data_IF_757051510263
#
_entry.id   IF_757051510263
#
_cell.length_a   1.000
_cell.length_b   1.000
_cell.length_c   1.000
_cell.angle_alpha   90.00
_cell.angle_beta   90.00
_cell.angle_gamma   90.00
#
_symmetry.space_group_name_H-M   'P 1'
#
loop_
_entity.id
_entity.type
_entity.pdbx_description
1 polymer ?
#
# COMPACT_ATOMS: atom_id res chain seq x y z
N UNK A 1 39.90 6.01 -14.74
CA UNK A 1 40.20 4.28 -14.13
C UNK A 1 38.55 3.84 -13.91
N UNK A 2 38.85 2.67 -14.60
CA UNK A 2 37.53 2.05 -14.52
C UNK A 2 37.11 1.36 -12.94
N UNK A 3 36.22 1.64 -12.19
CA UNK A 3 35.50 1.56 -11.45
C UNK A 3 35.20 -0.38 -11.78
N UNK A 4 36.19 -1.02 -11.45
CA UNK A 4 35.93 -2.83 -11.65
C UNK A 4 34.55 -3.10 -10.68
N UNK A 5 33.78 -3.37 -11.22
CA UNK A 5 32.46 -3.89 -10.43
C UNK A 5 32.57 -5.35 -9.43
N UNK A 6 33.98 -5.72 -9.45
CA UNK A 6 34.44 -6.55 -8.74
C UNK A 6 33.61 -6.47 -7.77
N UNK A 7 32.96 -7.24 -6.49
CA UNK A 7 32.66 -7.32 -5.02
C UNK A 7 34.01 -7.75 -4.31
N UNK A 8 34.00 -6.75 -3.50
CA UNK A 8 35.18 -6.59 -2.36
C UNK A 8 34.53 -7.14 -0.96
N UNK A 9 35.56 -7.79 -0.48
CA UNK A 9 35.26 -8.21 1.03
C UNK A 9 34.96 -7.15 1.72
N UNK A 10 34.17 -7.08 3.17
CA UNK A 10 33.68 -6.03 3.79
C UNK A 10 35.04 -5.36 4.43
N UNK A 11 36.16 -5.83 4.88
CA UNK A 11 37.32 -5.14 5.50
C UNK A 11 38.03 -4.65 4.55
N UNK A 12 38.31 -5.27 3.27
CA UNK A 12 38.61 -4.11 1.83
C UNK A 12 37.80 -3.08 2.04
N UNK A 13 36.63 -2.72 1.87
CA UNK A 13 35.70 -1.49 1.60
C UNK A 13 36.00 -0.82 2.64
N UNK A 14 36.17 -1.18 3.75
CA UNK A 14 36.27 -0.56 5.27
C UNK A 14 38.01 0.59 5.43
N UNK A 15 38.85 -0.81 4.58
CA UNK A 15 40.01 0.20 4.34
C UNK A 15 40.00 1.43 2.91
N UNK A 16 39.13 0.77 2.27
CA UNK A 16 38.62 2.28 1.27
C UNK A 16 38.44 3.34 1.65
N UNK A 17 37.24 2.98 2.42
CA UNK A 17 36.44 4.57 3.44
C UNK A 17 37.27 4.90 4.46
N UNK A 18 38.44 4.16 4.98
CA UNK A 18 39.11 4.94 6.15
C UNK A 18 38.49 4.79 7.00
N UNK A 19 37.70 3.66 7.21
CA UNK A 19 36.47 3.71 8.50
C UNK A 19 36.86 2.34 9.18
N UNK A 20 36.56 1.93 10.95
CA UNK A 20 36.62 0.96 11.23
C UNK A 20 35.51 -0.25 10.55
N UNK A 21 35.55 -1.33 10.32
CA UNK A 21 35.08 -3.00 9.32
C UNK A 21 33.66 -2.90 10.69
N UNK A 22 33.59 -2.49 12.01
CA UNK A 22 32.00 -2.50 12.57
C UNK A 22 31.47 -1.46 12.73
N UNK A 23 31.91 -0.41 12.96
CA UNK A 23 31.52 1.25 11.57
C UNK A 23 31.16 1.15 10.60
N UNK A 24 31.53 -0.09 9.62
CA UNK A 24 30.83 -0.03 7.98
C UNK A 24 29.49 -0.86 8.42
N UNK A 25 29.95 -2.01 9.06
CA UNK A 25 28.56 -2.77 9.29
C UNK A 25 27.22 -2.14 10.39
N UNK A 26 27.49 -0.91 11.52
CA UNK A 26 26.62 -0.41 11.80
C UNK A 26 25.82 0.91 11.14
N UNK A 27 26.71 1.10 10.42
CA UNK A 27 26.50 2.78 9.31
C UNK A 27 25.37 1.45 7.96
N UNK A 28 26.01 0.57 7.92
CA UNK A 28 25.37 -0.29 6.53
C UNK A 28 23.62 -0.91 7.43
N UNK A 29 23.72 -1.08 8.44
CA UNK A 29 22.45 -1.47 8.97
C UNK A 29 21.54 -0.74 9.64
N UNK A 30 21.98 0.74 9.88
CA UNK A 30 21.41 1.61 10.44
C UNK A 30 20.42 2.23 8.99
N UNK A 31 21.17 2.54 7.78
CA UNK A 31 20.72 2.96 6.22
C UNK A 31 19.63 1.93 6.13
N UNK A 32 20.22 0.83 5.90
CA UNK A 32 19.41 -0.69 5.80
C UNK A 32 17.74 -0.51 6.60
N UNK A 33 17.89 0.13 7.77
CA UNK A 33 16.37 0.26 9.14
C UNK A 33 16.11 1.38 8.42
N UNK A 34 16.30 2.54 8.11
CA UNK A 34 16.02 3.78 7.89
C UNK A 34 14.94 3.25 6.40
N UNK A 35 15.92 2.61 5.37
CA UNK A 35 14.91 2.23 4.27
C UNK A 35 14.00 1.29 4.50
N UNK A 36 13.88 0.49 5.00
CA UNK A 36 13.00 -0.30 5.50
C UNK A 36 11.61 0.49 6.50
N UNK A 37 12.26 1.28 7.27
CA UNK A 37 10.88 2.47 8.09
C UNK A 37 10.25 2.91 6.96
N UNK A 38 10.90 3.39 5.95
CA UNK A 38 10.62 4.39 5.10
C UNK A 38 9.39 3.14 3.59
N UNK A 39 10.02 2.06 3.57
CA UNK A 39 9.15 1.70 2.86
C UNK A 39 7.93 1.31 3.34
N UNK A 40 7.94 0.83 4.95
CA UNK A 40 6.89 0.23 5.45
C UNK A 40 5.82 1.37 5.60
N UNK A 41 6.32 2.40 6.07
CA UNK A 41 5.75 4.02 6.18
C UNK A 41 4.97 4.22 4.80
N UNK A 42 5.33 4.01 3.11
CA UNK A 42 5.14 4.13 1.99
C UNK A 42 3.40 3.39 1.84
N UNK A 43 3.77 1.92 2.41
CA UNK A 43 3.11 0.62 2.42
C UNK A 43 1.68 1.10 3.16
N UNK A 44 1.89 1.41 4.18
CA UNK A 44 0.83 1.80 4.92
C UNK A 44 -0.53 2.68 4.20
N UNK A 45 0.91 3.76 3.75
CA UNK A 45 -0.12 5.22 3.02
C UNK A 45 -0.38 4.57 1.77
N UNK A 46 -0.04 3.68 1.00
CA UNK A 46 -1.41 2.73 -0.04
C UNK A 46 -1.58 2.60 0.30
N UNK A 47 -1.87 1.56 1.33
CA UNK A 47 -2.98 0.54 2.15
C UNK A 47 -4.20 1.75 2.28
N UNK A 48 -3.97 2.72 2.99
CA UNK A 48 -4.40 4.18 3.60
C UNK A 48 -5.63 4.29 2.54
N UNK A 49 -4.76 5.25 1.49
CA UNK A 49 -4.93 5.66 -0.10
C UNK A 49 -6.10 4.39 -0.73
N UNK A 50 -5.34 3.45 -1.07
CA UNK A 50 -6.68 2.03 -1.05
C UNK A 50 -8.08 1.58 -0.80
N UNK A 51 -7.81 1.64 0.44
CA UNK A 51 -9.29 1.39 1.65
C UNK A 51 -10.01 2.51 1.00
N UNK A 52 -9.67 4.04 1.35
CA UNK A 52 -10.48 5.62 0.98
C UNK A 52 -10.87 5.40 -0.32
N UNK A 53 -9.96 5.13 -1.45
CA UNK A 53 -10.43 5.37 -2.77
C UNK A 53 -11.67 3.94 -2.68
N UNK A 54 -11.51 2.70 -2.40
CA UNK A 54 -12.64 1.69 -2.83
C UNK A 54 -13.76 2.40 -1.93
N UNK A 55 -13.98 2.97 -0.82
CA UNK A 55 -14.72 3.24 -0.08
C UNK A 55 -15.31 4.26 -0.99
N UNK A 56 -14.96 5.26 -1.34
CA UNK A 56 -15.56 6.38 -2.42
C UNK A 56 -15.92 6.01 -3.39
N UNK A 57 -15.71 4.79 -4.07
CA UNK A 57 -15.93 4.19 -5.19
C UNK A 57 -17.57 3.22 -4.97
N UNK A 58 -17.28 2.42 -3.62
CA UNK A 58 -18.37 1.31 -3.12
C UNK A 58 -19.91 2.61 -3.06
N UNK A 59 -19.02 3.92 -2.41
CA UNK A 59 -20.67 4.78 -1.91
C UNK A 59 -20.93 5.48 -3.09
N UNK A 60 -20.52 5.74 -4.03
CA UNK A 60 -20.93 5.99 -5.17
C UNK A 60 -22.35 5.39 -5.86
N UNK A 61 -21.42 4.21 -5.98
CA UNK A 61 -21.91 2.63 -6.96
C UNK A 61 -23.08 2.80 -5.94
N UNK A 62 -23.69 2.65 -4.66
CA UNK A 62 -24.23 2.40 -3.85
C UNK A 62 -25.50 3.07 -3.98
N UNK A 63 -24.93 4.67 -3.88
CA UNK A 63 -26.33 5.94 -4.53
C UNK A 63 -26.68 5.15 -5.97
N UNK A 64 -25.82 5.48 -6.75
CA UNK A 64 -26.35 4.77 -8.10
C UNK A 64 -27.74 3.69 -8.43
N UNK A 65 -26.71 2.73 -7.22
CA UNK A 65 -27.86 1.12 -7.34
C UNK A 65 -29.31 1.44 -6.96
N UNK A 66 -29.26 2.67 -5.69
CA UNK A 66 -30.25 2.63 -4.93
C UNK A 66 -31.26 3.82 -5.89
N UNK A 67 -30.49 4.81 -6.64
CA UNK A 67 -31.57 5.74 -7.49
C UNK A 67 -32.18 5.13 -9.04
N UNK A 68 -31.53 3.69 -9.08
CA UNK A 68 -32.27 2.68 -9.77
C UNK A 68 -33.22 2.36 -9.54
N UNK A 69 -33.47 2.08 -7.98
CA UNK A 69 -34.72 1.44 -7.51
C UNK A 69 -34.87 0.24 -7.15
N UNK A 70 -33.17 -0.47 -7.45
CA UNK A 70 -32.17 -1.70 -7.03
C UNK A 70 -31.91 -1.68 -5.53
N UNK A 71 -31.43 -2.88 -5.35
CA UNK A 71 -31.36 -3.16 -3.64
C UNK A 71 -29.53 -3.42 -4.14
N UNK A 72 -28.97 -3.10 -3.01
CA UNK A 72 -27.58 -2.85 -2.77
C UNK A 72 -27.36 -4.29 -2.91
N UNK A 73 -26.36 -4.62 -4.03
CA UNK A 73 -26.14 -6.24 -3.62
C UNK A 73 -24.31 -6.18 -4.58
N UNK A 74 -23.52 -6.73 -4.16
CA UNK A 74 -22.23 -7.54 -4.57
C UNK A 74 -21.95 -6.95 -5.80
N UNK A 75 -23.27 -8.50 -6.86
CA UNK A 75 -23.58 -8.00 -8.13
C UNK A 75 -23.44 -6.92 -9.17
N UNK A 76 -24.34 -5.99 -8.09
CA UNK A 76 -24.61 -4.50 -8.83
C UNK A 76 -23.28 -3.95 -8.60
N UNK A 77 -22.72 -3.74 -7.52
CA UNK A 77 -21.69 -3.29 -7.03
C UNK A 77 -20.53 -3.16 -8.10
N UNK A 78 -20.43 -4.82 -8.28
CA UNK A 78 -18.93 -5.60 -8.96
C UNK A 78 -19.14 -4.91 -10.64
N UNK A 79 -20.44 -4.36 -11.33
CA UNK A 79 -21.17 -4.27 -12.69
C UNK A 79 -20.32 -2.33 -12.67
N UNK A 80 -20.73 -1.50 -11.90
CA UNK A 80 -20.40 -0.38 -11.67
C UNK A 80 -18.97 -0.04 -11.06
N UNK A 81 -18.08 -0.64 -10.08
CA UNK A 81 -16.93 -0.58 -9.67
C UNK A 81 -15.91 -1.60 -10.17
N UNK A 82 -14.50 -0.90 -10.95
CA UNK A 82 -13.34 -1.66 -11.68
C UNK A 82 -13.21 -2.74 -10.47
N UNK A 83 -13.13 -3.62 -11.59
CA UNK A 83 -12.28 -5.00 -10.19
C UNK A 83 -11.03 -4.52 -9.62
N UNK A 84 -9.99 -3.89 -10.71
CA UNK A 84 -8.74 -3.13 -9.66
C UNK A 84 -8.90 -2.75 -8.67
N UNK A 85 -10.08 -1.39 -8.15
CA UNK A 85 -10.72 -1.11 -7.23
C UNK A 85 -10.96 -2.16 -6.16
N UNK A 86 -11.80 -2.89 -6.46
CA UNK A 86 -12.44 -4.29 -5.42
C UNK A 86 -11.64 -5.05 -5.09
N UNK A 87 -10.28 -5.40 -5.80
CA UNK A 87 -9.23 -6.03 -5.41
C UNK A 87 -7.89 -5.29 -4.72
N UNK A 88 -7.97 -4.50 -5.12
CA UNK A 88 -6.73 -3.52 -4.09
C UNK A 88 -7.16 -3.62 -2.52
N UNK A 89 -8.68 -4.11 -2.37
CA UNK A 89 -8.36 -3.86 -0.26
C UNK A 89 -8.86 -5.12 -0.23
N UNK A 90 -8.64 -5.57 1.01
CA UNK A 90 -9.44 -6.68 1.41
C UNK A 90 -10.77 -6.22 2.13
N UNK A 91 -11.36 -7.19 2.39
CA UNK A 91 -12.73 -7.04 3.27
C UNK A 91 -14.30 -5.97 2.45
N UNK A 92 -13.35 -6.03 1.39
CA UNK A 92 -14.79 -5.39 0.17
C UNK A 92 -16.16 -5.82 1.04
N UNK A 93 -16.49 -7.27 1.43
CA UNK A 93 -18.19 -7.22 1.84
C UNK A 93 -18.30 -6.03 2.83
N UNK A 94 -17.14 -6.09 4.16
CA UNK A 94 -17.31 -4.96 4.88
C UNK A 94 -17.69 -3.87 4.40
N UNK A 95 -16.88 -3.18 3.95
CA UNK A 95 -16.58 -1.71 3.22
C UNK A 95 -18.29 -1.75 2.46
N UNK A 96 -19.24 -2.97 1.77
CA UNK A 96 -20.12 -2.35 1.45
C UNK A 96 -21.31 -2.63 2.14
N UNK A 97 -21.46 -3.40 3.31
CA UNK A 97 -22.14 -3.31 4.89
C UNK A 97 -21.57 -1.55 5.35
N UNK A 98 -20.87 -1.56 5.49
CA UNK A 98 -20.69 -0.40 6.04
C UNK A 98 -21.18 0.96 5.30
N UNK A 99 -21.21 1.03 3.35
CA UNK A 99 -21.63 1.62 2.70
C UNK A 99 -23.59 1.68 2.93
N UNK A 100 -23.77 0.55 2.92
CA UNK A 100 -25.59 0.22 3.14
C UNK A 100 -26.07 1.03 4.53
N UNK A 101 -25.06 0.39 5.63
CA UNK A 101 -25.78 1.36 6.44
C UNK A 101 -25.67 2.43 7.08
N UNK A 102 -24.93 3.42 5.67
CA UNK A 102 -25.08 4.99 5.89
C UNK A 102 -26.13 5.25 5.24
N UNK A 103 -26.43 4.65 4.15
CA UNK A 103 -27.52 4.92 3.50
C UNK A 103 -29.19 4.74 3.95
N UNK A 104 -29.10 3.54 4.59
CA UNK A 104 -30.44 3.46 5.54
C UNK A 104 -30.36 4.30 6.71
N UNK A 105 -29.57 4.99 7.10
CA UNK A 105 -29.79 6.24 8.31
C UNK A 105 -29.73 7.31 7.57
N UNK A 106 -29.90 7.67 6.44
CA UNK A 106 -29.94 9.16 5.97
C UNK A 106 -31.64 8.81 5.24
#
# INVERSE_FOLDING_TARGET
MGNSLTPVSVAEAARRLDVDVRQLYQNANTEARILAERWRRQLRRRGEQSLDNAREAIDVACQDIVSQGKAINLREVRERVPQEVLGSVRGVISLLQDAKGRIEAD
#
